data_IF_895149225350
#
_entry.id   IF_895149225350
#
_cell.length_a   1.000
_cell.length_b   1.000
_cell.length_c   1.000
_cell.angle_alpha   90.00
_cell.angle_beta   90.00
_cell.angle_gamma   90.00
#
_symmetry.space_group_name_H-M   'P 1'
#
loop_
_entity.id
_entity.type
_entity.pdbx_description
1 polymer ?
#
# COMPACT_ATOMS: atom_id res chain seq x y z
N UNK A 1 18.40 -2.38 -14.92
CA UNK A 1 18.45 -1.24 -13.91
C UNK A 1 19.06 -1.85 -12.58
N UNK A 2 19.81 -0.57 -12.11
CA UNK A 2 20.78 -0.85 -10.83
C UNK A 2 19.55 -1.82 -9.59
N UNK A 3 19.54 -2.66 -9.41
CA UNK A 3 18.19 -2.88 -8.02
C UNK A 3 18.94 -2.60 -6.83
N UNK A 4 20.13 -2.55 -6.15
CA UNK A 4 20.53 -1.70 -5.33
C UNK A 4 20.34 -0.50 -5.08
N UNK A 5 20.70 0.38 -6.31
CA UNK A 5 20.59 1.54 -6.54
C UNK A 5 18.62 1.57 -6.31
N UNK A 6 18.09 1.31 -6.87
CA UNK A 6 16.78 1.39 -7.03
C UNK A 6 16.27 1.23 -5.09
N UNK A 7 16.85 0.06 -4.50
CA UNK A 7 16.28 -0.28 -2.97
C UNK A 7 16.75 0.96 -2.45
N UNK A 8 17.90 1.20 -2.34
CA UNK A 8 18.73 2.23 -1.54
C UNK A 8 17.43 3.81 -1.71
N UNK A 9 16.84 4.53 -2.91
CA UNK A 9 16.71 5.59 -3.92
C UNK A 9 14.79 5.08 -3.08
N UNK A 10 14.49 3.99 -2.71
CA UNK A 10 13.24 3.87 -2.56
C UNK A 10 12.92 3.79 -1.07
N UNK A 11 14.50 3.37 -0.27
CA UNK A 11 14.35 3.68 1.31
C UNK A 11 14.19 5.17 1.58
N UNK A 12 15.19 5.97 0.97
CA UNK A 12 15.61 7.46 0.94
C UNK A 12 14.36 8.24 0.82
N UNK A 13 13.67 7.62 -0.10
CA UNK A 13 12.13 8.43 -0.55
C UNK A 13 11.27 8.34 0.60
N UNK A 14 11.25 6.93 0.97
CA UNK A 14 10.09 6.75 2.43
C UNK A 14 10.66 7.48 3.83
N UNK A 15 12.16 7.33 3.61
CA UNK A 15 12.03 8.47 5.16
C UNK A 15 11.71 9.83 4.73
N UNK A 16 11.75 10.48 3.52
CA UNK A 16 12.02 11.98 2.85
C UNK A 16 10.09 11.55 3.04
N UNK A 17 9.28 11.20 2.47
CA UNK A 17 8.58 11.52 2.52
C UNK A 17 6.99 11.13 3.79
N UNK A 18 8.12 10.67 4.30
CA UNK A 18 7.20 9.92 6.41
C UNK A 18 8.00 10.69 7.30
N UNK A 19 8.78 11.03 7.63
CA UNK A 19 9.85 11.65 8.27
C UNK A 19 9.41 11.49 9.73
N UNK A 20 8.49 11.87 10.02
CA UNK A 20 7.93 12.03 11.62
C UNK A 20 7.00 10.18 11.93
N UNK A 21 6.81 9.66 10.74
CA UNK A 21 6.16 8.15 11.40
C UNK A 21 7.62 7.66 11.19
N UNK A 22 8.59 7.39 10.54
CA UNK A 22 10.09 6.26 10.41
C UNK A 22 10.94 6.57 11.21
N UNK A 23 11.18 8.09 11.76
CA UNK A 23 11.90 8.36 12.55
C UNK A 23 12.17 7.44 14.01
N UNK A 24 13.09 7.36 13.89
CA UNK A 24 13.65 5.88 14.91
C UNK A 24 13.29 4.38 14.41
N UNK A 25 12.77 4.34 13.46
CA UNK A 25 12.19 2.89 13.14
C UNK A 25 13.55 2.59 12.00
N UNK A 26 13.81 1.58 11.53
CA UNK A 26 14.19 0.77 10.00
C UNK A 26 12.97 0.34 9.24
N UNK A 27 13.48 0.53 7.94
CA UNK A 27 12.97 0.14 7.26
C UNK A 27 13.24 -0.81 6.10
N UNK A 28 12.59 -2.02 6.05
CA UNK A 28 13.33 -2.74 4.65
C UNK A 28 12.31 -2.63 3.62
N UNK A 29 13.39 -2.27 2.06
CA UNK A 29 12.70 -2.63 1.21
C UNK A 29 13.40 -4.02 0.54
N UNK A 30 13.05 -4.76 -0.17
CA UNK A 30 13.79 -5.93 -0.20
C UNK A 30 12.81 -6.53 -1.83
N UNK A 31 13.69 -6.76 -3.10
CA UNK A 31 12.98 -7.22 -3.82
C UNK A 31 13.06 -8.55 -4.25
N UNK A 32 11.61 -8.99 -4.84
CA UNK A 32 11.02 -10.26 -4.74
C UNK A 32 12.17 -11.55 -5.43
N UNK A 33 12.79 -11.13 -6.12
CA UNK A 33 14.32 -11.55 -6.63
C UNK A 33 15.51 -12.06 -5.45
N UNK A 34 15.62 -11.37 -4.43
CA UNK A 34 16.00 -11.44 -3.06
C UNK A 34 15.25 -12.29 -1.99
N UNK A 35 14.38 -13.07 -1.81
CA UNK A 35 13.48 -13.53 -1.33
C UNK A 35 14.14 -15.01 -1.57
N UNK A 36 14.14 -15.98 -0.28
CA UNK A 36 14.47 -17.73 -0.90
C UNK A 36 13.08 -18.00 -1.81
N UNK A 37 13.10 -19.14 -2.58
CA UNK A 37 12.39 -19.45 -4.13
C UNK A 37 11.05 -19.87 -3.19
N UNK A 38 11.28 -20.57 -1.92
CA UNK A 38 9.65 -20.41 -1.71
C UNK A 38 8.58 -19.31 -1.17
N UNK A 39 9.08 -18.41 -1.34
CA UNK A 39 8.26 -16.78 -1.19
C UNK A 39 8.59 -15.99 -2.60
N UNK A 40 9.41 -16.41 -3.11
CA UNK A 40 9.72 -15.67 -4.59
C UNK A 40 8.64 -15.95 -5.67
N UNK A 41 8.97 -17.22 -6.19
CA UNK A 41 8.81 -17.97 -7.23
C UNK A 41 7.33 -17.48 -8.20
N UNK A 42 6.42 -17.27 -7.41
CA UNK A 42 4.97 -17.18 -7.91
C UNK A 42 4.26 -15.93 -7.22
N UNK A 43 4.42 -14.98 -6.95
CA UNK A 43 4.14 -14.08 -6.43
C UNK A 43 3.17 -13.23 -7.17
N UNK A 44 1.93 -12.74 -7.79
CA UNK A 44 1.56 -12.47 -8.41
C UNK A 44 1.12 -10.43 -8.82
N UNK A 45 1.81 -10.15 -7.21
CA UNK A 45 1.19 -9.23 -7.05
C UNK A 45 2.51 -7.91 -7.66
N UNK A 46 2.58 -6.51 -7.33
CA UNK A 46 3.20 -5.47 -7.41
C UNK A 46 4.27 -5.45 -6.45
N UNK A 47 3.29 -5.45 -4.90
CA UNK A 47 4.41 -5.51 -3.86
C UNK A 47 3.15 -6.05 -2.49
N UNK A 48 3.98 -5.81 -1.55
CA UNK A 48 3.29 -6.65 -0.27
C UNK A 48 4.01 -5.82 1.13
N UNK A 49 3.27 -5.43 2.08
CA UNK A 49 3.61 -5.53 3.61
C UNK A 49 2.78 -6.24 4.44
N UNK A 50 3.26 -6.85 5.58
CA UNK A 50 2.46 -6.97 6.77
C UNK A 50 3.04 -6.42 7.94
N UNK A 51 2.27 -6.65 9.55
CA UNK A 51 2.73 -6.07 10.77
C UNK A 51 3.94 -6.95 11.48
N UNK A 52 4.17 -8.11 10.67
CA UNK A 52 5.08 -9.15 10.66
C UNK A 52 5.77 -9.40 10.21
N UNK A 53 6.00 -8.65 9.03
CA UNK A 53 6.58 -9.18 7.64
C UNK A 53 8.55 -9.04 7.98
N UNK A 54 8.83 -8.45 8.88
CA UNK A 54 10.14 -8.43 9.73
C UNK A 54 10.67 -9.49 10.41
N UNK A 55 10.14 -9.99 11.15
CA UNK A 55 10.00 -11.47 11.61
C UNK A 55 9.86 -12.68 10.75
N UNK A 56 9.15 -12.40 9.73
CA UNK A 56 9.59 -13.58 8.02
C UNK A 56 11.06 -13.61 7.57
N UNK A 57 11.01 -11.94 7.27
CA UNK A 57 12.56 -12.09 5.98
C UNK A 57 13.62 -11.29 7.01
N UNK A 58 13.20 -11.70 8.51
CA UNK A 58 15.25 -10.81 9.12
C UNK A 58 16.24 -11.34 8.83
N UNK A 59 16.01 -12.75 8.51
CA UNK A 59 16.93 -13.87 7.98
C UNK A 59 17.50 -13.29 5.97
N UNK A 60 16.84 -12.57 5.85
CA UNK A 60 17.14 -11.61 4.79
C UNK A 60 18.33 -10.56 4.69
N UNK A 61 17.66 -10.02 5.98
CA UNK A 61 18.38 -8.77 6.15
C UNK A 61 20.07 -8.83 6.83
N UNK A 62 21.04 -8.11 5.98
CA UNK A 62 21.85 -8.13 6.67
C UNK A 62 22.58 -7.18 7.71
N UNK A 63 21.72 -6.15 8.08
CA UNK A 63 21.45 -4.96 8.86
C UNK A 63 20.73 -5.09 9.46
N UNK A 64 20.02 -6.36 9.90
CA UNK A 64 19.04 -6.84 11.29
C UNK A 64 19.84 -7.21 12.45
N UNK A 65 19.84 -6.32 13.31
CA UNK A 65 20.11 -5.75 15.18
C UNK A 65 19.46 -6.60 15.88
N UNK A 66 18.34 -7.27 15.48
CA UNK A 66 16.99 -7.44 16.28
C UNK A 66 16.33 -6.33 16.36
N UNK A 67 16.14 -5.25 16.34
CA UNK A 67 15.12 -4.35 15.97
C UNK A 67 14.33 -4.40 15.25
N UNK A 68 12.89 -4.47 15.71
CA UNK A 68 11.60 -4.35 14.90
C UNK A 68 11.12 -3.12 13.95
N UNK A 69 10.49 -3.23 12.30
CA UNK A 69 10.38 -2.14 11.94
C UNK A 69 9.49 -2.76 10.81
N UNK A 70 9.08 -1.80 9.65
CA UNK A 70 8.31 -2.22 8.38
C UNK A 70 9.29 -2.36 7.36
N UNK A 71 8.61 -3.97 6.77
CA UNK A 71 8.93 -3.98 5.52
C UNK A 71 8.20 -3.65 4.25
N UNK A 72 8.73 -3.71 3.10
CA UNK A 72 8.06 -3.75 1.75
C UNK A 72 8.87 -4.54 1.27
N UNK A 73 8.11 -5.51 0.57
CA UNK A 73 8.30 -6.12 -0.67
C UNK A 73 8.10 -5.76 -1.96
N UNK A 74 8.91 -5.53 -2.92
CA UNK A 74 8.62 -5.15 -4.11
C UNK A 74 8.58 -6.81 -5.06
N UNK A 75 7.74 -6.41 -6.17
CA UNK A 75 7.25 -8.12 -7.06
C UNK A 75 8.19 -7.19 -8.22
N UNK A 76 9.47 -7.09 -8.19
CA UNK A 76 10.23 -6.46 -9.30
C UNK A 76 9.94 -7.42 -10.57
N UNK A 77 9.79 -8.44 -10.65
CA UNK A 77 9.92 -9.16 -11.91
C UNK A 77 8.31 -8.81 -12.36
N UNK A 78 7.24 -8.95 -11.99
CA UNK A 78 6.49 -8.28 -12.83
C UNK A 78 6.05 -7.00 -12.83
N UNK A 79 7.22 -5.89 -12.11
CA UNK A 79 6.62 -4.81 -12.58
C UNK A 79 7.83 -4.43 -13.65
N UNK A 80 8.65 -5.29 -13.41
CA UNK A 80 9.19 -5.25 -14.89
C UNK A 80 8.77 -5.49 -16.55
N UNK A 81 8.33 -6.47 -16.05
CA UNK A 81 7.60 -6.95 -17.41
C UNK A 81 5.74 -6.47 -17.75
N UNK A 82 5.46 -5.91 -17.06
CA UNK A 82 4.53 -5.17 -16.93
C UNK A 82 4.73 -3.55 -17.26
N UNK A 83 5.79 -2.58 -16.94
CA UNK A 83 5.81 -1.75 -17.11
C UNK A 83 7.36 -1.50 -17.65
N UNK A 84 7.87 -1.96 -18.28
CA UNK A 84 9.28 -2.00 -18.74
C UNK A 84 9.42 -0.26 -19.10
N UNK A 85 8.96 0.45 -19.38
CA UNK A 85 9.25 1.91 -19.86
C UNK A 85 9.25 2.86 -18.57
N UNK A 86 8.57 2.15 -17.45
CA UNK A 86 8.11 3.19 -16.28
C UNK A 86 8.67 2.30 -14.95
N UNK A 87 9.81 1.13 -15.16
CA UNK A 87 9.80 0.27 -14.62
C UNK A 87 10.11 0.80 -12.47
N UNK A 88 11.70 1.66 -12.96
CA UNK A 88 11.52 2.82 -12.01
C UNK A 88 10.69 3.49 -11.30
N UNK A 89 10.08 4.65 -11.83
CA UNK A 89 8.93 4.95 -11.49
C UNK A 89 7.78 4.27 -10.74
N UNK A 90 7.81 3.23 -11.29
CA UNK A 90 6.53 1.97 -11.02
C UNK A 90 6.90 1.54 -9.91
N UNK A 91 8.06 1.17 -9.41
CA UNK A 91 8.22 0.29 -8.29
C UNK A 91 9.02 1.35 -7.14
N UNK A 92 9.01 2.91 -7.47
CA UNK A 92 9.14 4.04 -6.67
C UNK A 92 7.80 4.25 -6.11
N UNK A 93 6.75 3.74 -6.91
CA UNK A 93 5.23 4.05 -6.66
C UNK A 93 4.15 3.22 -5.78
N UNK A 94 5.14 1.91 -6.12
CA UNK A 94 4.57 0.33 -5.83
C UNK A 94 5.07 0.64 -4.14
N UNK A 95 6.51 1.40 -3.74
CA UNK A 95 7.01 1.89 -2.75
C UNK A 95 6.14 2.61 -1.79
N UNK A 96 5.49 3.34 -2.31
CA UNK A 96 4.85 4.53 -1.62
C UNK A 96 3.49 3.82 -1.30
N UNK A 97 2.91 2.94 -2.05
CA UNK A 97 1.77 2.11 -2.12
C UNK A 97 1.57 1.01 -0.57
N UNK A 98 3.17 0.44 -0.34
CA UNK A 98 2.82 -0.70 -0.06
C UNK A 98 3.41 0.47 1.68
N UNK A 99 3.79 1.37 1.71
CA UNK A 99 4.48 2.86 2.64
C UNK A 99 2.87 3.24 3.41
N UNK A 100 1.79 3.22 2.17
CA UNK A 100 0.57 3.77 2.75
C UNK A 100 0.37 2.96 3.43
N UNK A 101 0.36 1.34 3.22
CA UNK A 101 -0.74 0.33 4.36
C UNK A 101 0.24 0.36 6.03
N UNK A 102 1.41 0.67 5.63
CA UNK A 102 2.26 0.63 6.46
C UNK A 102 1.46 1.67 7.62
N UNK A 103 1.47 3.48 6.90
CA UNK A 103 1.34 4.19 7.78
C UNK A 103 -0.52 4.40 8.10
N UNK A 104 -1.06 3.43 7.35
CA UNK A 104 -2.44 3.63 7.78
C UNK A 104 -2.69 2.54 8.84
N UNK A 105 -1.54 1.85 9.53
CA UNK A 105 -2.02 0.64 10.68
C UNK A 105 -1.84 1.81 12.18
N UNK A 106 -2.25 1.26 13.11
CA UNK A 106 -2.17 1.77 14.77
C UNK A 106 -0.31 1.92 14.80
N UNK A 107 0.19 0.65 14.30
CA UNK A 107 1.46 0.72 14.56
C UNK A 107 2.45 0.08 13.46
N UNK A 108 3.72 0.64 13.26
CA UNK A 108 4.48 0.04 12.00
C UNK A 108 4.25 -1.17 12.11
N UNK A 109 4.66 -1.91 13.23
CA UNK A 109 4.82 -2.97 13.33
C UNK A 109 3.93 -3.59 14.65
N UNK A 110 3.57 -4.98 14.93
CA UNK A 110 2.98 -5.59 15.48
C UNK A 110 3.51 -5.96 17.11
N UNK A 111 3.76 -6.01 17.50
CA UNK A 111 4.53 -6.62 19.02
C UNK A 111 3.68 -7.86 19.39
N UNK A 112 4.67 -8.77 18.81
CA UNK A 112 4.42 -10.15 19.32
C UNK A 112 5.40 -10.74 19.70
N UNK A 113 4.72 -11.98 20.60
CA UNK A 113 6.08 -13.11 21.13
C UNK A 113 6.71 -13.69 19.67
N UNK A 114 8.28 -14.04 19.73
CA UNK A 114 8.63 -15.00 18.26
C UNK A 114 7.70 -16.23 18.62
N UNK A 115 6.84 -16.79 17.69
CA UNK A 115 6.30 -18.33 17.25
C UNK A 115 6.07 -18.14 15.61
N UNK A 116 7.59 -19.32 15.59
CA UNK A 116 7.73 -19.49 14.25
C UNK A 116 6.12 -20.16 13.64
N UNK A 117 5.67 -20.71 14.11
CA UNK A 117 4.34 -21.28 13.58
C UNK A 117 3.44 -20.29 13.22
N UNK A 118 3.11 -19.51 14.04
CA UNK A 118 2.36 -18.18 13.75
C UNK A 118 2.89 -17.35 12.36
N UNK A 119 4.13 -17.11 12.71
CA UNK A 119 4.63 -16.46 11.91
C UNK A 119 4.65 -16.85 10.46
N UNK A 120 5.31 -18.49 10.56
CA UNK A 120 4.76 -19.28 8.93
C UNK A 120 2.95 -19.54 8.49
N UNK A 121 2.26 -19.43 9.37
CA UNK A 121 1.02 -18.85 8.83
C UNK A 121 0.27 -17.82 8.07
N UNK A 122 1.18 -16.61 9.03
CA UNK A 122 0.55 -15.57 8.35
C UNK A 122 1.66 -15.61 6.88
N UNK A 123 2.21 -15.85 7.15
CA UNK A 123 3.44 -15.85 5.03
C UNK A 123 2.91 -16.67 4.32
N UNK A 124 1.72 -17.40 4.84
CA UNK A 124 1.35 -18.51 4.37
C UNK A 124 -0.09 -17.43 3.45
N UNK A 125 -0.53 -16.88 4.87
CA UNK A 125 -1.58 -16.09 4.18
C UNK A 125 -1.40 -14.78 3.20
N UNK A 126 -0.32 -14.40 3.43
CA UNK A 126 0.26 -13.50 2.61
C UNK A 126 0.34 -13.99 1.39
N UNK A 127 0.72 -15.11 0.99
CA UNK A 127 1.79 -15.72 -0.15
C UNK A 127 0.64 -16.19 -0.80
N UNK A 128 -1.21 -16.88 -0.29
CA UNK A 128 -2.43 -17.19 -0.96
C UNK A 128 -2.92 -15.74 -1.18
N UNK A 129 -3.03 -14.81 -0.43
CA UNK A 129 -3.82 -13.87 -0.78
C UNK A 129 -3.25 -13.06 -1.75
N UNK A 130 -1.98 -13.15 -1.99
CA UNK A 130 -1.30 -12.14 -3.08
C UNK A 130 -1.09 -12.96 -4.65
N UNK A 131 -1.48 -14.47 -4.15
CA UNK A 131 -1.75 -15.33 -5.57
C UNK A 131 -2.94 -15.57 -5.90
N UNK A 132 -4.01 -14.81 -5.49
CA UNK A 132 -5.61 -15.29 -5.83
C UNK A 132 -5.86 -13.97 -6.46
N UNK A 133 -6.12 -14.42 -7.92
CA UNK A 133 -6.56 -13.03 -9.07
C UNK A 133 -7.30 -12.31 -8.24
N UNK A 134 -7.40 -11.01 -8.06
CA UNK A 134 -8.07 -9.36 -7.77
C UNK A 134 -9.45 -9.59 -7.86
N UNK A 135 -9.76 -11.10 -8.83
CA UNK A 135 -11.36 -10.74 -9.45
C UNK A 135 -12.50 -11.06 -8.13
N UNK A 136 -11.62 -10.91 -6.54
CA UNK A 136 -12.37 -10.96 -5.68
C UNK A 136 -13.58 -12.00 -5.71
N UNK A 137 -13.98 -12.55 -4.26
CA UNK A 137 -15.30 -13.42 -4.36
C UNK A 137 -16.60 -13.00 -5.28
N UNK A 138 -16.60 -11.74 -5.72
CA UNK A 138 -17.67 -10.77 -6.46
C UNK A 138 -18.49 -9.77 -5.32
N UNK A 139 -19.00 -10.22 -4.22
CA UNK A 139 -19.40 -10.15 -2.76
C UNK A 139 -19.20 -8.92 -2.57
N UNK A 140 -17.34 -8.48 -2.24
CA UNK A 140 -16.33 -7.69 -1.12
C UNK A 140 -16.20 -6.53 -2.74
N UNK A 141 -16.39 -5.49 -2.07
CA UNK A 141 -15.98 -4.29 -2.98
C UNK A 141 -14.46 -4.66 -3.32
N UNK A 142 -13.95 -4.64 -4.39
CA UNK A 142 -12.63 -4.83 -4.86
C UNK A 142 -11.62 -3.86 -4.35
N UNK A 143 -12.02 -2.51 -3.92
CA UNK A 143 -10.73 -2.02 -2.64
C UNK A 143 -11.27 -1.82 -1.51
N UNK A 144 -11.72 -3.04 -0.85
CA UNK A 144 -11.80 -2.96 0.77
C UNK A 144 -10.47 -3.00 1.76
N UNK A 145 -9.26 -3.15 0.53
CA UNK A 145 -8.04 -2.79 1.06
C UNK A 145 -7.57 -1.50 1.13
N UNK A 146 -8.44 -0.99 0.29
CA UNK A 146 -7.55 0.25 0.05
C UNK A 146 -8.92 1.01 -0.19
N UNK A 147 -9.23 1.75 1.08
CA UNK A 147 -9.95 2.72 1.29
C UNK A 147 -9.99 3.98 1.32
N UNK A 148 -11.10 5.15 1.40
CA UNK A 148 -10.80 6.26 1.97
C UNK A 148 -9.74 6.91 2.08
N UNK A 149 -9.40 5.70 3.94
CA UNK A 149 -8.29 6.54 4.41
C UNK A 149 -7.04 6.17 3.18
N UNK A 150 -6.17 4.88 3.11
CA UNK A 150 -5.87 4.32 2.50
C UNK A 150 -5.36 5.55 1.65
N UNK A 151 -6.07 5.53 0.36
CA UNK A 151 -6.39 6.53 -0.98
C UNK A 151 -5.56 7.91 -0.22
N UNK A 152 -6.12 8.55 0.47
CA UNK A 152 -5.58 9.71 1.33
C UNK A 152 -4.34 10.01 1.75
N UNK A 153 -4.32 8.92 2.50
CA UNK A 153 -2.75 8.03 2.61
C UNK A 153 -1.88 8.51 1.24
N UNK A 154 -1.79 7.55 0.11
CA UNK A 154 -1.41 7.14 -1.15
C UNK A 154 -1.15 8.23 -1.84
N UNK A 155 -2.03 9.59 -1.82
CA UNK A 155 -1.91 10.34 -2.81
C UNK A 155 -1.00 11.60 -1.87
N UNK A 156 -1.30 11.90 -0.82
CA UNK A 156 -0.41 12.53 0.09
C UNK A 156 1.23 12.48 -0.11
N UNK A 157 1.51 11.24 0.05
CA UNK A 157 2.66 10.79 -0.23
C UNK A 157 3.26 10.64 -1.50
N UNK A 158 2.71 10.51 -2.25
CA UNK A 158 2.52 11.29 -3.73
C UNK A 158 3.13 12.34 -3.96
N UNK A 159 2.45 13.56 -3.37
CA UNK A 159 2.39 14.75 -3.28
C UNK A 159 3.50 15.11 -2.87
N UNK A 160 4.20 14.48 -1.61
CA UNK A 160 5.14 15.07 -1.13
C UNK A 160 6.56 14.16 -2.51
N UNK A 161 6.49 13.33 -2.75
CA UNK A 161 7.78 12.65 -3.77
C UNK A 161 7.88 13.87 -5.10
N UNK A 162 6.70 14.35 -5.55
CA UNK A 162 6.69 15.19 -6.16
C UNK A 162 7.27 16.50 -6.45
N UNK A 163 6.97 16.67 -4.64
CA UNK A 163 7.84 18.38 -4.27
C UNK A 163 9.33 17.84 -3.87
N UNK A 164 9.71 16.42 -3.75
CA UNK A 164 11.14 16.23 -3.91
C UNK A 164 11.30 15.88 -5.12
N UNK A 165 10.76 16.04 -6.46
CA UNK A 165 11.67 16.12 -7.83
C UNK A 165 11.10 14.98 -8.60
N UNK A 166 10.48 13.78 -8.26
CA UNK A 166 10.01 12.54 -8.15
C UNK A 166 9.34 12.30 -9.38
N UNK A 167 9.09 11.81 -10.73
CA UNK A 167 8.34 11.35 -11.16
C UNK A 167 7.01 10.46 -10.82
N UNK A 168 6.62 10.31 -10.39
CA UNK A 168 5.33 9.56 -9.82
C UNK A 168 4.27 10.17 -10.69
N UNK A 169 3.26 8.87 -11.01
CA UNK A 169 2.08 9.03 -11.47
C UNK A 169 1.28 8.79 -10.58
N UNK A 170 0.15 8.94 -10.69
CA UNK A 170 -0.96 8.66 -9.80
C UNK A 170 -1.69 7.24 -9.63
N UNK A 171 -1.41 6.53 -10.52
CA UNK A 171 -1.80 5.49 -11.02
C UNK A 171 -0.60 4.80 -10.77
N UNK A 172 0.63 4.52 -10.40
CA UNK A 172 1.91 4.14 -10.54
C UNK A 172 1.62 4.29 -8.82
N UNK A 173 0.98 4.71 -8.34
CA UNK A 173 1.06 4.28 -6.89
C UNK A 173 -0.22 3.96 -6.73
N UNK A 174 -1.42 4.18 -6.83
CA UNK A 174 -2.70 3.36 -6.87
C UNK A 174 -4.03 3.45 -8.19
N UNK A 175 -4.26 2.81 -9.03
CA UNK A 175 -4.95 2.87 -9.74
C UNK A 175 -6.59 2.49 -9.75
N UNK A 176 -6.98 3.25 -8.85
CA UNK A 176 -8.86 2.92 -8.49
C UNK A 176 -9.68 2.71 -10.05
N UNK A 177 -9.33 3.15 -11.35
CA UNK A 177 -10.19 2.66 -11.99
C UNK A 177 -9.40 1.47 -12.54
N UNK A 178 -8.92 0.62 -12.02
CA UNK A 178 -9.16 -0.81 -12.42
C UNK A 178 -10.21 -1.70 -11.78
N UNK A 179 -10.61 -0.86 -10.56
CA UNK A 179 -11.94 -1.02 -10.00
C UNK A 179 -13.22 -0.86 -10.05
N UNK A 180 -13.20 -0.20 -11.32
CA UNK A 180 -14.39 0.77 -11.66
C UNK A 180 -14.53 2.18 -10.91
N UNK A 181 -13.97 2.58 -10.36
CA UNK A 181 -13.69 3.95 -9.86
C UNK A 181 -13.40 5.11 -10.50
N UNK A 182 -13.40 6.30 -10.06
CA UNK A 182 -13.17 7.12 -10.92
C UNK A 182 -11.62 7.23 -10.90
N UNK A 183 -10.69 8.06 -12.36
CA UNK A 183 -9.41 7.78 -12.71
C UNK A 183 -8.23 8.36 -11.81
N UNK A 184 -7.40 7.56 -11.07
CA UNK A 184 -6.11 8.32 -9.96
C UNK A 184 -5.81 9.66 -9.95
N UNK A 185 -6.17 10.12 -11.54
CA UNK A 185 -4.97 11.56 -11.47
C UNK A 185 -6.71 12.28 -10.94
N UNK A 186 -7.83 12.26 -10.72
CA UNK A 186 -9.00 12.55 -10.40
C UNK A 186 -8.76 12.87 -8.50
N UNK A 187 -8.41 11.79 -8.37
CA UNK A 187 -8.39 11.59 -6.93
C UNK A 187 -7.00 12.63 -6.12
N UNK A 188 -6.20 12.56 -7.20
CA UNK A 188 -4.61 13.04 -6.80
C UNK A 188 -4.86 14.78 -6.99
N UNK A 189 -5.66 15.07 -7.89
CA UNK A 189 -6.48 16.89 -7.83
C UNK A 189 -6.80 16.88 -7.25
N UNK A 190 -8.50 16.21 -6.13
CA UNK A 190 -8.78 16.59 -5.13
C UNK A 190 -7.90 16.87 -4.07
N UNK A 191 -7.15 16.30 -3.91
CA UNK A 191 -6.32 15.77 -2.70
C UNK A 191 -5.02 17.08 -2.66
N UNK A 192 -4.90 17.58 -3.54
CA UNK A 192 -3.77 18.92 -3.83
C UNK A 192 -4.05 19.86 -2.95
N UNK A 193 -5.19 20.55 -2.94
CA UNK A 193 -5.44 21.91 -1.52
C UNK A 193 -4.83 20.99 -0.25
N UNK A 194 -5.74 19.60 0.20
CA UNK A 194 -5.15 19.76 1.29
C UNK A 194 -3.53 18.92 1.45
N UNK A 195 -3.10 18.51 0.23
CA UNK A 195 -1.58 18.29 0.23
C UNK A 195 -0.82 19.12 0.72
N UNK A 196 -0.60 20.17 0.06
CA UNK A 196 -0.54 21.57 -0.08
C UNK A 196 -0.59 22.09 1.57
N UNK A 197 -1.12 21.91 1.88
CA UNK A 197 -2.14 22.84 3.28
C UNK A 197 -1.41 21.51 4.46
N UNK A 198 -1.19 20.71 4.54
CA UNK A 198 -0.87 19.75 5.64
C UNK A 198 0.38 18.98 5.23
N UNK A 199 1.32 19.28 3.98
CA UNK A 199 2.62 19.22 3.38
C UNK A 199 3.66 18.35 4.68
N UNK A 200 3.80 19.02 5.92
CA UNK A 200 4.47 19.15 6.98
C UNK A 200 3.80 18.25 8.10
N UNK A 201 2.31 17.95 7.96
CA UNK A 201 1.66 17.20 8.91
C UNK A 201 2.19 15.38 9.21
N UNK A 202 2.32 15.26 10.25
CA UNK A 202 1.81 13.83 10.31
C UNK A 202 0.95 13.00 9.82
N UNK A 203 0.81 11.80 9.35
CA UNK A 203 -0.06 10.86 8.27
C UNK A 203 -1.04 10.64 9.47
N UNK A 204 -0.93 10.48 10.69
CA UNK A 204 -1.86 10.41 12.21
C UNK A 204 -2.51 11.98 12.11
N UNK A 205 -1.77 12.92 12.12
CA UNK A 205 -2.61 14.02 11.52
C UNK A 205 -3.30 14.55 10.78
N UNK A 206 -2.77 13.95 9.35
CA UNK A 206 -3.64 14.14 8.83
C UNK A 206 -5.31 13.39 8.93
N UNK A 207 -4.75 12.07 8.97
CA UNK A 207 -5.88 11.68 9.39
C UNK A 207 -6.88 11.88 10.20
N UNK A 208 -6.51 12.64 11.31
CA UNK A 208 -7.40 13.02 12.14
C UNK A 208 -8.24 14.39 11.55
N UNK A 209 -7.55 14.81 10.71
CA UNK A 209 -8.23 16.32 10.02
C UNK A 209 -10.13 15.47 9.50
N UNK A 210 -10.43 16.23 9.25
CA UNK A 210 -11.60 16.10 8.53
C UNK A 210 -11.33 15.72 6.93
N UNK A 211 -11.53 14.66 5.69
CA UNK A 211 -11.66 14.89 4.66
C UNK A 211 -11.71 15.54 4.29
N UNK A 212 -10.89 16.46 2.47
CA UNK A 212 -11.19 17.03 1.54
C UNK A 212 -12.45 17.08 1.03
N UNK A 213 -13.41 17.79 0.99
CA UNK A 213 -14.98 17.78 0.90
C UNK A 213 -15.08 17.61 -1.05
N UNK A 214 -14.00 17.89 -1.99
CA UNK A 214 -13.86 17.00 -3.40
C UNK A 214 -13.34 16.11 -3.39
N UNK A 215 -12.52 15.54 -2.37
CA UNK A 215 -12.02 13.85 -2.58
C UNK A 215 -13.09 13.09 -1.79
N UNK A 216 -13.81 13.71 -0.82
CA UNK A 216 -15.19 12.91 -0.37
C UNK A 216 -16.29 12.71 -0.93
N UNK A 217 -16.58 13.83 -2.20
CA UNK A 217 -17.54 13.87 -3.03
C UNK A 217 -17.10 12.81 -3.93
N UNK A 218 -16.18 12.16 -4.42
CA UNK A 218 -15.70 11.98 -5.78
C UNK A 218 -15.78 10.52 -5.18
N UNK A 219 -15.28 9.97 -4.06
CA UNK A 219 -14.96 8.65 -3.38
C UNK A 219 -16.77 7.94 -2.93
N UNK A 220 -18.03 8.74 -2.41
CA UNK A 220 -18.71 8.59 -2.27
C UNK A 220 -19.83 8.23 -3.63
N UNK A 221 -19.25 8.89 -4.83
CA UNK A 221 -20.04 9.26 -5.87
C UNK A 221 -19.25 7.52 -6.59
N UNK A 222 -18.14 7.51 -6.22
CA UNK A 222 -17.88 5.86 -6.94
C UNK A 222 -18.18 4.65 -6.25
N UNK A 223 -18.10 4.87 -5.03
CA UNK A 223 -19.03 3.84 -3.92
C UNK A 223 -20.57 3.69 -4.31
N UNK A 224 -20.92 5.04 -4.58
CA UNK A 224 -22.83 4.61 -4.98
C UNK A 224 -22.84 4.41 -6.61
N UNK A 225 -22.14 4.56 -7.37
CA UNK A 225 -22.23 3.99 -8.14
C UNK A 225 -21.47 2.51 -8.65
N UNK A 226 -20.62 1.79 -8.11
CA UNK A 226 -20.62 0.34 -7.96
C UNK A 226 -21.84 -0.58 -7.19
N UNK A 227 -22.18 0.20 -5.92
CA UNK A 227 -23.28 0.00 -5.29
C UNK A 227 -24.82 -0.41 -6.23
N UNK A 228 -24.54 0.75 -6.83
CA UNK A 228 -26.07 0.75 -7.93
C UNK A 228 -25.58 -0.69 -9.22
N UNK A 229 -24.54 -0.45 -10.06
CA UNK A 229 -24.32 -1.47 -10.74
C UNK A 229 -24.29 -3.16 -10.67
N UNK A 230 -24.38 -3.57 -9.11
CA UNK A 230 -24.58 -4.72 -8.92
C UNK A 230 -25.55 -4.81 -7.34
N UNK A 231 -26.82 -4.53 -8.02
CA UNK A 231 -28.55 -4.25 -6.80
C UNK A 231 -28.20 -5.67 -6.36
N UNK A 232 -28.33 -7.15 -7.13
CA UNK A 232 -28.42 -8.20 -6.70
C UNK A 232 -27.60 -8.38 -5.16
N UNK A 233 -26.58 -8.37 -5.23
CA UNK A 233 -26.00 -7.62 -4.29
C UNK A 233 -25.99 -6.76 -2.70
N UNK A 234 -27.07 -6.38 -2.74
CA UNK A 234 -27.69 -5.44 -2.22
C UNK A 234 -28.26 -6.79 -1.04
N UNK A 235 -28.92 -7.21 -1.79
CA UNK A 235 -29.97 -8.45 -0.61
C UNK A 235 -28.83 -9.36 0.47
N UNK A 236 -27.73 -9.03 0.73
CA UNK A 236 -26.85 -10.42 1.48
C UNK A 236 -26.76 -9.63 2.52
N UNK A 237 -26.45 -8.28 2.72
CA UNK A 237 -26.56 -7.45 3.57
C UNK A 237 -27.42 -7.29 4.65
N UNK A 238 -28.60 -7.38 4.41
CA UNK A 238 -29.80 -7.89 5.14
C UNK A 238 -29.96 -8.65 6.31
N UNK A 239 -29.05 -9.40 5.80
CA UNK A 239 -29.62 -11.21 6.49
C UNK A 239 -28.23 -11.60 7.59
N UNK A 240 -27.48 -10.09 8.21
CA UNK A 240 -26.75 -9.94 9.17
C UNK A 240 -26.61 -8.47 10.24
N UNK A 241 -27.87 -8.43 9.71
CA UNK A 241 -28.58 -7.28 10.61
C UNK A 241 -28.86 -8.01 11.97
N UNK A 242 -27.97 -8.35 12.53
CA UNK A 242 -28.64 -9.18 13.96
C UNK A 242 -28.49 -8.42 14.84
N UNK A 243 -29.28 -7.77 15.48
CA UNK A 243 -29.64 -6.84 16.41
C UNK A 243 -29.64 -8.00 18.12
N UNK A 244 -28.51 -8.20 18.34
CA UNK A 244 -28.13 -8.80 19.77
C UNK A 244 -27.19 -8.31 20.37
#
# INVERSE_FOLDING_TARGET
>A
MDIDRLIADAKDLCYRVAPAELSGSPLWVVPQTNLPPMLGRHTVCYGYTSPSLDMHLHHCFSDWEGIRGPVIVLGNLNIERDFPERTYNKMLGTTLHELAHILERPSLFQPRPYNQQYIRAEAIRIADAVSRDEDGDGSTPPWTTHESRFMRIAYHLRHRAAGLGYDIRADEVYSPERFGMSPAAKYAQAIKPEADTLCAASFRQICSQPVSPGFKAIYEADKRSWINAHPERQRSHNEFDITT
#
